data_IF_233659227486
#
_entry.id   IF_233659227486
#
_cell.length_a   1.000
_cell.length_b   1.000
_cell.length_c   1.000
_cell.angle_alpha   90.00
_cell.angle_beta   90.00
_cell.angle_gamma   90.00
#
_symmetry.space_group_name_H-M   'P 1'
#
loop_
_entity.id
_entity.type
_entity.pdbx_description
1 polymer ?
#
# COMPACT_ATOMS: atom_id res chain seq x y z
N UNK A 1 5.24 14.74 38.96
CA UNK A 1 4.99 13.24 39.91
C UNK A 1 3.91 13.01 40.97
N UNK A 2 4.12 14.44 42.03
CA UNK A 2 3.37 14.38 43.18
C UNK A 2 1.74 15.51 43.38
N UNK A 3 1.06 15.87 42.46
CA UNK A 3 0.30 16.48 42.08
C UNK A 3 -0.91 15.28 41.58
N UNK A 4 -0.75 14.67 41.19
CA UNK A 4 -1.64 13.67 40.45
C UNK A 4 -2.06 12.45 41.62
N UNK A 5 -1.29 12.50 42.88
CA UNK A 5 -1.77 11.69 43.51
C UNK A 5 -2.48 12.06 44.86
N UNK A 6 -2.37 13.51 44.59
CA UNK A 6 -3.62 14.23 46.03
C UNK A 6 -4.78 14.39 45.55
N UNK A 7 -5.26 14.23 43.81
CA UNK A 7 -6.42 14.51 43.69
C UNK A 7 -7.05 13.32 43.74
N UNK A 8 -6.51 11.84 43.43
CA UNK A 8 -6.97 10.38 43.68
C UNK A 8 -7.52 10.11 44.63
N UNK A 9 -7.01 10.58 46.08
CA UNK A 9 -7.47 10.43 47.47
C UNK A 9 -8.07 10.93 48.06
N UNK A 10 -8.90 12.28 47.38
CA UNK A 10 -10.09 13.23 47.91
C UNK A 10 -11.23 12.28 47.18
N UNK A 11 -11.32 11.70 46.33
CA UNK A 11 -12.11 11.20 45.59
C UNK A 11 -13.12 9.95 46.07
N UNK A 12 -13.07 9.19 47.06
CA UNK A 12 -13.83 8.42 47.16
C UNK A 12 -15.21 8.46 48.13
N UNK A 13 -15.57 9.57 47.95
CA UNK A 13 -16.96 9.92 49.02
C UNK A 13 -17.70 11.05 48.80
N UNK A 14 -17.35 11.78 47.47
CA UNK A 14 -17.79 13.26 47.15
C UNK A 14 -18.42 13.40 45.88
N UNK A 15 -18.47 12.37 44.78
CA UNK A 15 -18.93 12.19 43.72
C UNK A 15 -19.96 11.69 42.77
N UNK A 16 -21.08 11.01 43.97
CA UNK A 16 -22.00 10.36 43.46
C UNK A 16 -22.96 11.04 42.42
N UNK A 17 -22.83 12.23 42.24
CA UNK A 17 -23.44 13.40 41.26
C UNK A 17 -22.88 14.02 40.24
N UNK A 18 -21.48 14.08 40.22
CA UNK A 18 -20.89 15.52 39.37
C UNK A 18 -20.72 14.82 38.08
N UNK A 19 -21.36 15.19 37.00
CA UNK A 19 -21.16 15.42 35.32
C UNK A 19 -20.15 15.69 35.50
N UNK A 20 -18.73 15.01 35.26
CA UNK A 20 -17.51 14.66 35.31
C UNK A 20 -16.97 15.62 33.84
N UNK A 21 -17.67 16.56 33.45
CA UNK A 21 -17.36 17.25 32.01
C UNK A 21 -16.07 17.63 31.75
N UNK A 22 -14.66 17.44 32.77
CA UNK A 22 -13.32 18.12 32.74
C UNK A 22 -12.54 16.65 31.90
N UNK A 23 -11.97 17.36 31.12
CA UNK A 23 -10.95 16.41 30.64
C UNK A 23 -9.49 15.96 31.42
N UNK A 24 -9.57 14.86 31.85
CA UNK A 24 -8.23 14.62 32.28
C UNK A 24 -6.97 14.73 31.32
N UNK A 25 -6.13 15.45 31.88
CA UNK A 25 -5.00 15.92 31.27
C UNK A 25 -4.26 14.53 30.41
N UNK A 26 -4.25 14.35 29.64
CA UNK A 26 -2.99 13.31 29.07
C UNK A 26 -2.34 13.77 28.06
N UNK A 27 -0.52 13.29 28.45
CA UNK A 27 0.78 14.06 27.26
C UNK A 27 0.76 12.96 26.72
N UNK A 28 1.13 12.68 25.68
CA UNK A 28 1.50 11.48 25.04
C UNK A 28 1.41 11.63 23.72
N UNK A 29 2.34 11.19 23.11
CA UNK A 29 2.84 11.09 21.62
C UNK A 29 2.70 9.85 20.72
N UNK A 30 2.01 9.70 19.68
CA UNK A 30 2.39 8.79 18.46
C UNK A 30 3.05 9.22 17.49
N UNK A 31 3.66 8.59 16.56
CA UNK A 31 4.01 8.90 15.55
C UNK A 31 3.78 7.72 14.66
N UNK A 32 2.90 7.84 13.21
CA UNK A 32 2.53 7.04 12.51
C UNK A 32 2.83 7.36 11.36
N UNK A 33 4.08 6.31 11.32
CA UNK A 33 4.76 6.54 9.72
C UNK A 33 3.44 5.54 8.55
N UNK A 34 3.32 5.91 7.17
CA UNK A 34 3.08 5.14 6.13
C UNK A 34 3.54 3.27 6.35
N UNK A 35 4.43 3.17 6.49
CA UNK A 35 5.15 1.79 7.03
C UNK A 35 4.01 1.28 8.37
N UNK A 36 3.63 1.96 9.21
CA UNK A 36 2.96 1.71 10.51
C UNK A 36 1.89 1.64 10.16
N UNK A 37 1.35 2.62 9.36
CA UNK A 37 0.07 2.73 9.34
C UNK A 37 -0.65 1.80 7.85
N UNK A 38 0.20 1.28 7.06
CA UNK A 38 -0.43 0.78 6.23
C UNK A 38 0.48 -1.44 6.74
N UNK A 39 0.98 -0.92 7.58
CA UNK A 39 1.41 -2.46 7.91
C UNK A 39 2.07 -3.52 6.87
N UNK A 40 3.22 -3.02 6.20
CA UNK A 40 3.56 -3.40 5.33
C UNK A 40 4.70 -4.22 5.56
N UNK A 41 4.72 -4.81 6.57
CA UNK A 41 5.70 -6.11 7.09
C UNK A 41 4.16 -7.15 6.80
N UNK A 42 3.16 -7.37 7.49
CA UNK A 42 2.15 -7.98 6.66
C UNK A 42 1.85 -8.79 5.33
N UNK A 43 1.62 -9.69 4.91
CA UNK A 43 1.37 -9.89 3.49
C UNK A 43 0.47 -9.14 2.61
N UNK A 44 0.45 -7.98 2.62
CA UNK A 44 -0.56 -7.47 2.08
C UNK A 44 -0.32 -6.92 0.61
N UNK A 45 0.42 -7.53 0.23
CA UNK A 45 1.17 -7.16 -1.35
C UNK A 45 1.51 -5.64 -1.59
N UNK A 46 1.59 -4.85 -0.42
CA UNK A 46 2.37 -3.68 -0.33
C UNK A 46 4.06 -3.38 -0.06
N UNK A 47 4.12 -2.81 -1.05
CA UNK A 47 5.45 -2.65 -1.52
C UNK A 47 6.62 -1.60 -1.70
N UNK A 48 7.55 -1.01 -0.34
CA UNK A 48 8.29 0.47 -0.59
C UNK A 48 9.39 0.64 -1.58
N UNK A 49 9.10 1.25 -2.67
CA UNK A 49 10.52 1.50 -3.13
C UNK A 49 11.40 2.21 -2.94
N UNK A 50 12.71 2.37 -3.16
CA UNK A 50 14.27 2.58 -2.99
C UNK A 50 13.76 4.04 -2.41
N UNK A 51 12.63 5.09 -3.16
CA UNK A 51 12.68 6.85 -2.77
C UNK A 51 11.18 6.61 -1.59
N UNK A 52 11.10 5.45 -1.22
CA UNK A 52 9.96 5.60 0.16
C UNK A 52 8.80 5.95 -0.38
N UNK A 53 8.11 5.30 -1.92
CA UNK A 53 7.11 5.25 -2.35
C UNK A 53 6.21 4.03 -2.17
N UNK A 54 4.93 4.46 -1.45
CA UNK A 54 4.04 3.01 -1.26
C UNK A 54 3.41 2.54 -2.50
N UNK A 55 3.50 0.99 -3.30
CA UNK A 55 3.33 0.14 -3.96
C UNK A 55 2.20 -0.82 -3.72
N UNK A 56 1.36 -1.11 -4.22
CA UNK A 56 0.62 -2.58 -4.27
C UNK A 56 1.53 -3.02 -5.26
N UNK A 57 1.99 -4.40 -4.65
CA UNK A 57 2.92 -5.12 -5.80
C UNK A 57 2.13 -6.56 -5.89
N UNK A 58 1.92 -7.25 -7.00
CA UNK A 58 1.66 -8.42 -7.36
C UNK A 58 2.28 -9.29 -8.11
N UNK A 59 2.57 -10.48 -7.51
CA UNK A 59 3.21 -11.86 -8.13
C UNK A 59 3.10 -12.36 -9.09
N UNK A 60 3.14 -12.56 -10.39
CA UNK A 60 2.43 -13.39 -11.41
C UNK A 60 2.92 -15.07 -11.33
N UNK A 61 2.16 -15.97 -10.75
CA UNK A 61 2.29 -17.21 -10.36
C UNK A 61 1.85 -18.12 -11.99
N UNK A 62 2.00 -19.01 -12.21
CA UNK A 62 3.53 -19.77 -11.39
C UNK A 62 4.42 -18.66 -12.30
N UNK A 63 5.89 -18.83 -11.80
CA UNK A 63 7.24 -18.03 -12.84
C UNK A 63 7.12 -19.51 -13.67
N UNK A 64 7.66 -18.71 -14.97
CA UNK A 64 7.79 -19.44 -16.16
C UNK A 64 8.94 -20.00 -16.49
N UNK A 65 9.11 -21.64 -17.01
CA UNK A 65 10.72 -22.09 -17.00
C UNK A 65 10.36 -23.82 -17.66
N UNK A 66 11.29 -23.00 -19.24
CA UNK A 66 11.54 -24.22 -20.01
C UNK A 66 12.78 -24.52 -20.75
N UNK A 67 12.93 -25.81 -20.73
CA UNK A 67 14.22 -26.20 -21.02
C UNK A 67 13.78 -26.00 -23.09
N UNK A 68 14.54 -25.09 -23.67
CA UNK A 68 14.60 -25.20 -24.68
C UNK A 68 15.82 -25.43 -26.02
N UNK A 69 15.41 -24.81 -26.58
CA UNK A 69 17.24 -25.22 -28.18
C UNK A 69 16.72 -24.22 -28.70
N UNK A 70 18.10 -23.20 -28.68
CA UNK A 70 17.50 -22.05 -29.20
C UNK A 70 18.27 -21.87 -30.87
N UNK A 71 17.25 -21.82 -31.90
CA UNK A 71 17.80 -21.72 -32.98
C UNK A 71 17.47 -20.41 -33.86
N UNK A 72 18.16 -20.12 -34.89
CA UNK A 72 17.92 -19.16 -35.43
C UNK A 72 16.15 -18.93 -36.19
N UNK A 73 15.37 -18.04 -35.85
CA UNK A 73 14.49 -17.22 -36.66
C UNK A 73 13.43 -18.31 -35.96
N UNK A 74 13.47 -19.42 -34.72
CA UNK A 74 12.44 -19.90 -34.32
C UNK A 74 12.36 -19.51 -32.81
N UNK A 75 11.12 -18.94 -31.98
CA UNK A 75 10.47 -19.04 -30.53
C UNK A 75 9.89 -20.05 -30.11
N UNK A 76 10.39 -19.92 -28.92
CA UNK A 76 9.63 -21.28 -28.09
C UNK A 76 9.14 -20.69 -27.40
N UNK A 77 7.38 -21.05 -26.59
CA UNK A 77 6.56 -20.62 -25.98
C UNK A 77 6.94 -21.00 -24.62
N UNK A 78 7.44 -20.21 -23.54
CA UNK A 78 8.09 -20.57 -22.25
C UNK A 78 6.65 -21.31 -21.39
N UNK A 79 5.35 -19.78 -21.51
CA UNK A 79 4.42 -20.25 -20.72
C UNK A 79 3.71 -18.90 -20.31
N UNK A 80 2.40 -18.90 -19.99
CA UNK A 80 1.81 -17.93 -18.99
C UNK A 80 1.60 -17.81 -17.56
N UNK A 81 2.19 -16.59 -17.35
CA UNK A 81 2.36 -16.32 -15.60
C UNK A 81 0.59 -15.39 -15.25
N UNK A 82 0.20 -15.51 -14.17
CA UNK A 82 -0.91 -14.99 -14.01
C UNK A 82 -0.51 -13.81 -12.88
N UNK A 83 -1.21 -12.91 -12.86
CA UNK A 83 -1.65 -12.50 -10.97
C UNK A 83 -2.60 -11.58 -10.93
N UNK A 84 -3.68 -11.60 -9.87
CA UNK A 84 -4.86 -11.26 -10.11
C UNK A 84 -4.37 -9.64 -9.10
N UNK A 85 -4.82 -8.65 -9.87
CA UNK A 85 -5.21 -7.41 -9.29
C UNK A 85 -6.58 -7.37 -8.42
N UNK A 86 -6.34 -8.14 -6.92
CA UNK A 86 -7.71 -8.15 -6.16
C UNK A 86 -6.76 -6.70 -5.11
N UNK A 87 -7.87 -5.13 -5.10
CA UNK A 87 -8.11 -3.93 -4.50
C UNK A 87 -7.78 -4.31 -2.92
N UNK A 88 -8.61 -5.50 -3.17
CA UNK A 88 -8.93 -6.41 -1.40
C UNK A 88 -9.35 -5.18 -0.31
N UNK A 89 -9.63 -5.46 0.88
CA UNK A 89 -9.96 -4.50 1.73
C UNK A 89 -10.03 -3.20 1.87
N UNK A 90 -8.21 -3.10 1.27
CA UNK A 90 -7.48 -1.69 1.33
C UNK A 90 -8.18 -0.35 0.96
N UNK A 91 -8.31 -0.80 -0.51
CA UNK A 91 -8.96 0.01 -1.57
C UNK A 91 -10.61 -0.17 -1.87
N UNK A 92 -11.38 0.39 -1.30
CA UNK A 92 -12.43 0.51 -1.53
C UNK A 92 -13.14 2.08 -2.15
N UNK A 93 -13.61 1.79 -3.13
CA UNK A 93 -14.14 3.33 -3.90
C UNK A 93 -13.63 3.99 -5.20
N UNK A 94 -12.50 2.76 -5.68
CA UNK A 94 -12.53 3.53 -7.25
C UNK A 94 -11.44 4.23 -7.47
N UNK A 95 -9.92 4.11 -6.52
CA UNK A 95 -9.36 5.37 -6.51
C UNK A 95 -8.91 5.09 -8.39
N UNK A 96 -7.83 6.35 -8.73
CA UNK A 96 -7.33 6.17 -9.70
C UNK A 96 -6.08 6.35 -9.84
N UNK A 97 -5.49 5.14 -9.89
CA UNK A 97 -4.17 5.43 -9.23
C UNK A 97 -3.53 5.44 -10.83
N UNK A 98 -2.35 5.69 -10.85
CA UNK A 98 -1.23 6.14 -12.02
C UNK A 98 -1.22 4.79 -12.69
N UNK A 99 -0.10 4.46 -13.75
CA UNK A 99 0.16 3.48 -14.55
C UNK A 99 0.74 2.61 -13.46
N UNK A 100 0.53 1.13 -13.70
CA UNK A 100 0.93 0.14 -13.27
C UNK A 100 2.65 -0.34 -13.81
N UNK A 101 3.24 -0.49 -13.53
CA UNK A 101 4.64 -0.85 -13.96
C UNK A 101 4.70 -2.08 -13.71
N UNK A 102 5.75 -2.74 -14.39
CA UNK A 102 5.68 -4.41 -14.84
C UNK A 102 7.19 -4.53 -14.69
N UNK A 103 7.91 -5.16 -13.57
CA UNK A 103 9.25 -5.85 -13.46
C UNK A 103 9.54 -7.18 -14.16
N UNK A 104 10.16 -7.63 -14.86
CA UNK A 104 10.55 -8.77 -15.59
C UNK A 104 11.26 -8.80 -15.21
N UNK A 105 11.44 -10.14 -14.92
CA UNK A 105 13.13 -10.95 -14.17
C UNK A 105 13.06 -12.13 -15.18
N UNK A 106 14.82 -12.27 -15.90
CA UNK A 106 14.78 -13.37 -16.66
C UNK A 106 16.15 -14.00 -16.15
N UNK A 107 16.33 -15.34 -16.28
CA UNK A 107 17.28 -16.22 -16.23
C UNK A 107 17.67 -16.54 -18.30
N UNK A 108 18.72 -16.38 -18.62
CA UNK A 108 19.35 -16.73 -19.69
C UNK A 108 20.81 -17.50 -19.59
N UNK A 109 21.01 -18.52 -19.02
CA UNK A 109 22.22 -19.65 -18.94
C UNK A 109 23.17 -19.55 -20.18
N UNK A 110 22.28 -19.61 -20.99
CA UNK A 110 23.11 -19.68 -22.72
C UNK A 110 24.37 -19.11 -22.79
N UNK A 111 25.15 -19.19 -23.80
CA UNK A 111 26.16 -18.75 -24.70
C UNK A 111 25.97 -17.54 -25.45
N UNK A 112 24.43 -16.71 -25.53
CA UNK A 112 23.66 -16.23 -26.63
C UNK A 112 23.08 -15.02 -25.77
N UNK A 113 23.03 -14.15 -26.84
CA UNK A 113 21.76 -13.68 -26.31
C UNK A 113 20.25 -13.82 -26.81
N UNK A 114 19.45 -13.68 -25.95
CA UNK A 114 18.27 -14.74 -26.31
C UNK A 114 16.87 -13.38 -26.14
N UNK A 115 16.46 -13.15 -26.86
CA UNK A 115 15.25 -12.23 -26.86
C UNK A 115 13.94 -12.91 -26.42
N UNK A 116 13.63 -12.39 -25.21
CA UNK A 116 12.07 -12.51 -24.47
C UNK A 116 11.26 -11.78 -25.04
N UNK A 117 10.03 -12.49 -25.45
CA UNK A 117 8.61 -11.82 -26.43
C UNK A 117 7.78 -11.58 -24.98
N UNK A 118 7.17 -10.41 -24.38
CA UNK A 118 5.82 -10.85 -23.20
C UNK A 118 4.43 -10.23 -23.68
N UNK A 119 3.97 -10.93 -24.18
CA UNK A 119 2.17 -10.12 -24.60
C UNK A 119 1.58 -10.28 -23.01
N UNK A 120 1.42 -9.34 -22.76
CA UNK A 120 0.75 -8.30 -21.38
C UNK A 120 -0.55 -8.36 -21.77
N UNK A 121 -1.96 -9.27 -21.23
CA UNK A 121 -3.28 -9.17 -21.49
C UNK A 121 -3.66 -8.57 -19.82
N UNK A 122 -4.49 -7.62 -19.95
CA UNK A 122 -4.80 -6.83 -18.31
C UNK A 122 -6.51 -6.90 -18.43
N UNK A 123 -6.76 -6.89 -17.11
CA UNK A 123 -8.47 -7.06 -17.46
C UNK A 123 -8.82 -5.22 -16.69
N UNK A 124 -9.71 -5.00 -17.25
CA UNK A 124 -9.84 -3.50 -16.65
C UNK A 124 -11.40 -3.91 -15.90
N UNK A 125 -12.21 -2.66 -15.38
CA UNK A 125 -13.20 -2.78 -14.28
C UNK A 125 -14.60 -2.48 -15.42
N UNK A 126 -14.15 -1.99 -16.62
CA UNK A 126 -15.10 -2.02 -17.99
C UNK A 126 -15.50 -3.37 -18.33
N UNK A 127 -14.37 -4.09 -17.80
CA UNK A 127 -14.16 -5.73 -18.98
C UNK A 127 -13.55 -5.64 -19.93
N UNK A 128 -13.13 -4.09 -20.55
CA UNK A 128 -12.16 -4.01 -21.84
C UNK A 128 -10.89 -4.66 -21.56
N UNK A 129 -10.47 -5.85 -22.49
CA UNK A 129 -8.64 -6.53 -22.75
C UNK A 129 -8.08 -5.49 -23.08
N UNK A 130 -6.88 -5.16 -22.44
CA UNK A 130 -5.64 -4.56 -22.76
C UNK A 130 -4.68 -5.33 -23.36
N UNK A 131 -3.86 -5.09 -24.10
CA UNK A 131 -3.40 -5.66 -24.55
C UNK A 131 -1.84 -4.54 -24.88
N UNK A 132 -0.22 -5.59 -24.08
CA UNK A 132 0.73 -5.13 -24.30
C UNK A 132 1.68 -6.05 -25.24
N UNK A 133 2.91 -4.90 -25.96
CA UNK A 133 3.62 -6.24 -26.14
C UNK A 133 5.13 -6.14 -25.84
N UNK A 134 5.97 -6.78 -25.39
CA UNK A 134 7.55 -5.84 -24.91
C UNK A 134 8.15 -6.89 -25.43
N UNK A 135 9.74 -6.86 -25.79
CA UNK A 135 10.55 -7.34 -26.65
C UNK A 135 12.16 -7.03 -25.85
N UNK A 136 12.35 -7.57 -24.71
CA UNK A 136 13.71 -8.01 -24.05
C UNK A 136 14.53 -8.88 -24.12
N UNK A 137 16.10 -7.71 -25.08
CA UNK A 137 17.12 -8.60 -25.21
C UNK A 137 18.01 -9.14 -23.85
N UNK A 138 17.81 -9.87 -23.26
CA UNK A 138 18.93 -10.49 -22.40
C UNK A 138 20.59 -11.31 -22.83
N UNK A 139 21.17 -10.34 -22.27
CA UNK A 139 22.52 -11.01 -22.87
C UNK A 139 23.15 -12.74 -22.34
N UNK A 140 24.45 -12.91 -22.98
CA UNK A 140 24.52 -14.42 -22.56
C UNK A 140 25.26 -14.46 -20.88
N UNK A 141 24.65 -15.46 -20.48
CA UNK A 141 24.65 -15.99 -19.04
C UNK A 141 24.67 -14.90 -17.75
N UNK A 142 23.62 -14.25 -18.53
CA UNK A 142 22.66 -13.37 -17.15
C UNK A 142 21.65 -14.33 -17.17
N UNK A 143 21.48 -14.42 -14.91
CA UNK A 143 21.03 -14.53 -14.28
C UNK A 143 20.15 -13.28 -13.63
N UNK A 144 18.71 -13.51 -12.98
CA UNK A 144 18.09 -12.63 -12.42
C UNK A 144 18.40 -11.31 -13.33
N UNK A 145 17.86 -11.56 -14.88
CA UNK A 145 18.21 -9.79 -15.54
C UNK A 145 17.09 -9.00 -15.25
N UNK A 146 17.03 -8.18 -14.65
CA UNK A 146 15.89 -7.60 -14.23
C UNK A 146 15.43 -6.42 -15.18
N UNK A 147 14.36 -6.28 -15.34
CA UNK A 147 13.65 -5.08 -16.52
C UNK A 147 12.74 -4.42 -16.18
N UNK A 148 12.56 -2.83 -15.51
CA UNK A 148 11.33 -2.48 -15.39
C UNK A 148 10.50 -1.70 -16.46
N UNK A 149 9.40 -1.87 -17.27
CA UNK A 149 8.73 -1.41 -18.34
C UNK A 149 7.93 -0.78 -17.11
N UNK A 150 7.79 0.55 -17.34
CA UNK A 150 6.95 1.75 -16.94
C UNK A 150 6.53 2.83 -18.15
N UNK A 151 5.49 3.64 -17.87
CA UNK A 151 4.75 4.78 -19.26
C UNK A 151 5.79 6.09 -19.17
N UNK A 152 6.05 6.36 -20.39
CA UNK A 152 6.93 7.69 -20.76
C UNK A 152 6.61 9.04 -19.98
N UNK A 153 5.50 9.01 -19.26
CA UNK A 153 4.84 10.35 -19.24
C UNK A 153 4.89 10.14 -17.75
N UNK A 154 5.29 9.62 -16.47
CA UNK A 154 5.44 9.46 -15.60
C UNK A 154 6.71 9.56 -14.94
N UNK A 155 6.47 10.20 -14.01
CA UNK A 155 7.72 10.78 -12.64
C UNK A 155 7.48 9.68 -11.96
N UNK A 156 6.99 8.66 -11.79
CA UNK A 156 6.52 7.57 -10.75
C UNK A 156 8.05 7.15 -10.71
N UNK A 157 8.23 6.59 -9.27
CA UNK A 157 9.69 6.25 -8.62
C UNK A 157 9.81 4.91 -8.95
N UNK A 158 11.18 4.54 -9.87
CA UNK A 158 11.45 3.34 -10.32
C UNK A 158 11.58 2.23 -8.70
N UNK A 159 11.18 1.31 -8.91
CA UNK A 159 10.49 0.34 -7.64
C UNK A 159 11.70 -0.70 -7.92
N UNK A 160 12.59 -0.73 -8.90
CA UNK A 160 13.67 -1.54 -8.44
C UNK A 160 14.97 -0.62 -9.24
N UNK A 161 16.22 0.04 -8.10
CA UNK A 161 16.88 0.90 -8.79
C UNK A 161 18.19 0.14 -9.77
N UNK A 162 18.29 -1.36 -9.75
CA UNK A 162 19.13 -1.86 -10.46
C UNK A 162 18.00 -2.68 -11.68
N UNK A 163 17.39 -2.20 -11.74
CA UNK A 163 16.55 -2.95 -13.24
C UNK A 163 16.81 -2.02 -14.32
N UNK A 164 16.74 -2.67 -15.46
CA UNK A 164 17.12 -1.94 -17.06
C UNK A 164 15.72 -1.40 -17.12
N UNK A 165 15.77 0.45 -17.06
CA UNK A 165 14.55 0.60 -17.41
C UNK A 165 13.73 0.53 -19.01
N UNK A 166 12.59 0.23 -19.13
CA UNK A 166 12.23 0.91 -20.80
C UNK A 166 10.88 1.40 -20.32
N UNK A 167 11.32 2.57 -21.10
CA UNK A 167 9.73 3.63 -21.79
C UNK A 167 9.26 3.47 -21.87
N UNK A 168 7.74 2.79 -22.45
CA UNK A 168 7.09 2.25 -23.28
C UNK A 168 6.04 2.98 -23.43
N UNK A 169 5.49 3.76 -25.00
CA UNK A 169 4.15 4.06 -24.82
C UNK A 169 2.81 2.78 -24.72
N UNK A 170 3.19 1.90 -24.95
CA UNK A 170 1.82 1.03 -25.37
C UNK A 170 1.77 0.33 -23.39
N UNK A 171 2.43 0.34 -23.17
CA UNK A 171 2.27 0.67 -21.48
C UNK A 171 1.60 1.55 -20.74
N UNK A 172 2.02 2.90 -21.54
CA UNK A 172 1.11 3.73 -21.22
C UNK A 172 -0.43 3.76 -21.43
N UNK A 173 -0.62 3.31 -22.90
CA UNK A 173 -1.80 2.89 -23.02
C UNK A 173 -2.88 1.51 -22.56
N UNK A 174 -2.16 0.96 -22.46
CA UNK A 174 -2.83 -0.83 -21.22
C UNK A 174 -2.95 -0.14 -20.29
N UNK A 175 -2.39 0.67 -19.29
CA UNK A 175 -2.17 0.40 -18.16
C UNK A 175 -2.93 2.24 -17.29
N UNK A 176 -3.10 3.42 -18.44
CA UNK A 176 -3.33 4.37 -17.84
C UNK A 176 -4.24 4.78 -17.53
N UNK A 177 -5.27 4.62 -18.21
CA UNK A 177 -6.85 5.30 -17.88
C UNK A 177 -7.93 4.34 -17.49
N UNK A 178 -7.32 2.83 -17.59
CA UNK A 178 -8.14 2.11 -16.85
C UNK A 178 -8.05 1.63 -15.80
N UNK A 179 -9.29 1.29 -14.81
CA UNK A 179 -8.39 0.48 -13.16
C UNK A 179 -8.35 -0.87 -13.61
N UNK A 180 -7.30 -1.40 -13.31
CA UNK A 180 -7.04 -2.73 -13.71
C UNK A 180 -8.26 -3.85 -12.76
N UNK A 181 -8.48 -4.73 -13.02
CA UNK A 181 -9.33 -5.25 -12.45
C UNK A 181 -9.24 -6.72 -12.41
N UNK A 182 -9.22 -7.77 -11.77
CA UNK A 182 -8.89 -9.18 -11.96
C UNK A 182 -7.74 -9.47 -12.78
N UNK A 183 -7.52 -10.46 -13.33
CA UNK A 183 -6.16 -11.36 -14.02
C UNK A 183 -5.44 -10.58 -15.23
N UNK A 184 -4.41 -10.37 -14.63
CA UNK A 184 -3.16 -9.82 -15.31
C UNK A 184 -2.44 -10.98 -16.38
N UNK A 185 -2.55 -11.34 -17.85
CA UNK A 185 -1.33 -13.07 -17.96
C UNK A 185 0.01 -11.99 -18.74
N UNK A 186 0.44 -12.59 -18.32
CA UNK A 186 2.03 -12.69 -19.40
C UNK A 186 2.47 -14.12 -19.52
N UNK A 187 2.13 -14.03 -21.25
CA UNK A 187 2.66 -14.53 -22.54
C UNK A 187 3.92 -14.97 -22.70
N UNK A 188 5.05 -15.80 -22.07
CA UNK A 188 6.22 -15.42 -22.73
C UNK A 188 6.89 -16.28 -23.67
N UNK A 189 7.46 -16.33 -24.44
CA UNK A 189 8.38 -16.44 -25.53
C UNK A 189 9.51 -16.07 -25.49
N UNK A 190 10.50 -17.49 -26.12
CA UNK A 190 11.54 -16.42 -26.13
C UNK A 190 12.75 -17.45 -28.12
N UNK A 191 13.73 -16.81 -28.14
CA UNK A 191 14.03 -17.09 -29.42
C UNK A 191 15.82 -16.26 -29.03
N UNK A 192 16.28 -16.30 -30.61
CA UNK A 192 17.88 -16.09 -30.31
C UNK A 192 17.37 -14.48 -30.70
N UNK A 193 18.39 -13.49 -30.03
CA UNK A 193 18.63 -12.21 -29.70
C UNK A 193 19.03 -11.55 -31.61
N UNK A 194 19.33 -12.35 -32.16
CA UNK A 194 20.04 -11.63 -33.43
C UNK A 194 19.31 -12.93 -34.76
N UNK A 195 19.16 -12.12 -35.92
CA UNK A 195 18.59 -13.00 -37.02
C UNK A 195 20.01 -13.34 -37.75
N UNK A 196 21.27 -12.86 -37.32
CA UNK A 196 22.36 -13.48 -38.48
C UNK A 196 22.52 -15.19 -38.32
N UNK A 197 22.45 -15.88 -38.82
CA UNK A 197 22.82 -17.37 -39.22
C UNK A 197 24.07 -17.55 -39.10
N UNK A 198 24.48 -17.44 -37.81
CA UNK A 198 25.88 -18.10 -38.08
C UNK A 198 25.75 -19.65 -38.01
N UNK A 199 26.83 -20.45 -38.71
CA UNK A 199 26.49 -21.60 -38.81
C UNK A 199 26.12 -22.90 -37.63
N UNK A 200 25.60 -23.31 -37.71
CA UNK A 200 24.70 -24.37 -36.55
C UNK A 200 25.82 -24.71 -35.70
N UNK A 201 26.36 -24.48 -34.72
CA UNK A 201 26.44 -25.25 -33.41
C UNK A 201 25.53 -25.98 -32.87
N UNK A 202 25.94 -27.41 -32.67
CA UNK A 202 25.50 -28.38 -31.78
C UNK A 202 24.10 -27.69 -31.22
N UNK A 203 22.84 -27.80 -31.05
CA UNK A 203 21.64 -27.30 -30.50
C UNK A 203 21.98 -27.94 -28.85
N UNK A 204 22.30 -26.79 -28.37
CA UNK A 204 22.84 -26.87 -26.79
C UNK A 204 21.18 -26.71 -26.36
N UNK A 205 20.20 -27.82 -25.53
CA UNK A 205 19.77 -27.06 -24.81
C UNK A 205 19.69 -26.04 -23.64
N UNK A 206 19.09 -25.11 -23.43
CA UNK A 206 19.07 -24.13 -21.85
C UNK A 206 17.71 -24.17 -21.45
N UNK A 207 18.08 -24.12 -19.75
CA UNK A 207 16.87 -23.68 -19.04
C UNK A 207 16.27 -22.25 -19.16
N UNK A 208 15.68 -21.95 -19.57
CA UNK A 208 15.29 -20.32 -19.64
C UNK A 208 14.21 -20.07 -18.86
N UNK A 209 14.33 -18.96 -17.84
CA UNK A 209 13.41 -18.60 -17.04
C UNK A 209 12.59 -17.28 -16.82
N UNK A 210 11.10 -17.04 -17.45
CA UNK A 210 11.13 -15.89 -16.37
C UNK A 210 10.03 -15.21 -15.49
N UNK A 211 9.80 -14.25 -14.75
CA UNK A 211 8.99 -13.59 -13.97
C UNK A 211 8.31 -12.72 -13.79
N UNK A 212 6.78 -12.48 -13.47
CA UNK A 212 7.09 -11.09 -13.18
C UNK A 212 6.08 -10.09 -11.85
N UNK A 213 6.34 -9.00 -11.99
CA UNK A 213 5.91 -8.29 -10.73
C UNK A 213 5.05 -7.43 -11.38
N UNK A 214 3.54 -6.38 -11.06
CA UNK A 214 3.17 -5.74 -11.48
C UNK A 214 3.36 -5.01 -9.87
N UNK A 215 3.14 -3.73 -10.46
CA UNK A 215 3.71 -2.70 -9.63
C UNK A 215 2.24 -1.67 -9.56
N UNK A 216 1.68 -0.74 -8.66
CA UNK A 216 0.66 0.00 -8.76
C UNK A 216 1.05 1.20 -7.38
N UNK A 217 1.73 2.16 -8.05
CA UNK A 217 1.78 3.22 -7.20
C UNK A 217 0.48 4.33 -6.49
N UNK A 218 0.56 3.78 -5.29
CA UNK A 218 -0.32 4.96 -5.10
C UNK A 218 -0.28 6.46 -5.09
N UNK A 219 -0.89 6.75 -6.06
CA UNK A 219 -0.63 8.48 -6.79
C UNK A 219 -1.86 8.53 -7.23
N UNK A 220 -2.62 9.22 -6.60
CA UNK A 220 -4.00 9.64 -6.55
C UNK A 220 -4.95 10.55 -7.09
N UNK A 221 -5.16 11.22 -8.18
CA UNK A 221 -6.33 12.32 -8.56
C UNK A 221 -7.07 12.60 -7.40
N UNK A 222 -6.61 14.10 -7.74
CA UNK A 222 -7.52 14.69 -6.26
C UNK A 222 -9.12 14.86 -6.43
N UNK A 223 -9.30 14.01 -5.44
CA UNK A 223 -10.92 13.62 -5.12
C UNK A 223 -10.69 12.48 -4.91
N UNK A 224 -10.35 11.40 -5.70
CA UNK A 224 -10.23 10.11 -5.49
C UNK A 224 -9.98 9.54 -3.82
N UNK A 225 -10.14 8.16 -3.27
CA UNK A 225 -9.69 8.15 -1.87
C UNK A 225 -10.21 6.31 -2.18
N UNK A 226 -8.90 6.20 -0.70
CA UNK A 226 -8.94 4.65 -0.41
C UNK A 226 -9.51 4.74 0.98
N UNK A 227 -9.20 3.70 1.42
CA UNK A 227 -9.78 3.23 2.86
C UNK A 227 -9.02 1.88 3.31
N UNK A 228 -8.79 2.22 4.75
CA UNK A 228 -7.66 1.75 5.46
C UNK A 228 -8.72 1.32 6.69
N UNK A 229 -8.51 0.02 7.40
CA UNK A 229 -8.90 -0.18 8.39
C UNK A 229 -7.55 -0.62 9.14
N UNK A 230 -7.43 0.09 10.78
CA UNK A 230 -6.32 0.18 11.53
C UNK A 230 -7.01 -0.08 13.00
N UNK A 231 -6.38 -1.26 13.43
CA UNK A 231 -6.69 -1.45 14.68
C UNK A 231 -5.49 -1.20 15.65
N UNK A 232 -6.49 0.16 16.47
CA UNK A 232 -5.22 0.65 17.61
C UNK A 232 -5.34 -0.08 19.11
N UNK A 233 -4.21 -0.75 19.11
CA UNK A 233 -3.81 -1.42 20.72
C UNK A 233 -4.23 -0.18 22.12
N UNK A 234 -5.13 -0.40 22.52
CA UNK A 234 -5.10 0.91 23.70
C UNK A 234 -5.04 2.69 23.02
N UNK A 235 -5.93 2.44 21.82
CA UNK A 235 -5.81 3.85 20.75
C UNK A 235 -4.32 4.26 21.03
N UNK A 236 -3.10 3.61 21.22
CA UNK A 236 -1.86 4.26 21.35
C UNK A 236 -1.84 4.63 22.74
N UNK A 237 -2.65 5.23 24.04
CA UNK A 237 -2.60 5.26 25.20
C UNK A 237 -2.00 4.63 26.22
N UNK A 238 -2.12 2.98 26.69
CA UNK A 238 -1.91 2.42 27.35
C UNK A 238 -3.46 2.77 28.37
N UNK A 239 -4.08 2.66 27.45
CA UNK A 239 -5.75 2.78 29.16
C UNK A 239 -5.28 2.14 29.76
N UNK A 240 -4.81 1.02 29.82
CA UNK A 240 -4.95 0.08 31.07
C UNK A 240 -4.10 0.83 32.28
N UNK A 241 -3.38 2.43 32.12
CA UNK A 241 -2.54 2.93 33.10
C UNK A 241 -4.31 3.70 33.67
N UNK A 242 -4.92 3.98 33.40
CA UNK A 242 -6.56 4.86 33.70
C UNK A 242 -7.49 3.38 34.14
N UNK A 243 -8.05 3.63 35.41
CA UNK A 243 -9.33 2.54 35.55
C UNK A 243 -10.79 3.87 35.04
N UNK A 244 -11.37 3.50 33.50
CA UNK A 244 -12.28 4.34 33.06
C UNK A 244 -13.17 2.95 33.15
N UNK A 245 -14.40 3.48 34.14
CA UNK A 245 -15.81 3.45 34.52
C UNK A 245 -16.81 3.36 33.46
N UNK A 246 -16.61 4.26 32.57
CA UNK A 246 -17.61 4.78 31.53
C UNK A 246 -17.38 3.58 30.59
N UNK A 247 -18.92 3.37 29.31
CA UNK A 247 -18.74 2.52 28.07
C UNK A 247 -18.49 3.58 26.98
N UNK A 248 -18.50 5.02 27.81
CA UNK A 248 -18.44 5.85 26.59
C UNK A 248 -17.57 6.93 27.39
N UNK A 249 -16.69 7.53 26.07
CA UNK A 249 -15.30 8.50 26.91
C UNK A 249 -14.87 9.43 25.20
N UNK A 250 -14.50 10.49 25.46
CA UNK A 250 -14.05 10.78 24.08
C UNK A 250 -12.23 10.40 24.78
N UNK A 251 -11.45 10.43 23.72
CA UNK A 251 -9.97 10.77 23.58
C UNK A 251 -9.72 12.10 22.69
N UNK A 252 -8.93 13.68 23.09
CA UNK A 252 -8.91 14.25 22.37
C UNK A 252 -7.45 14.36 22.28
N UNK A 253 -7.41 14.66 21.00
CA UNK A 253 -5.84 14.68 20.58
C UNK A 253 -5.97 16.34 19.11
N UNK A 254 -4.29 16.79 18.97
CA UNK A 254 -3.81 17.09 18.18
C UNK A 254 -3.33 16.27 16.93
N UNK A 255 -3.73 16.19 16.18
CA UNK A 255 -2.87 15.80 14.65
C UNK A 255 -2.03 16.55 13.90
N UNK A 256 -0.75 16.17 13.48
CA UNK A 256 -0.32 17.19 12.82
C UNK A 256 0.05 16.04 11.50
N UNK A 257 -0.88 16.42 10.36
CA UNK A 257 -0.69 15.59 9.22
C UNK A 257 0.16 16.12 8.17
N UNK A 258 1.10 15.49 7.80
CA UNK A 258 2.01 15.76 6.38
C UNK A 258 2.26 14.99 5.36
N UNK A 259 1.01 14.29 5.00
CA UNK A 259 0.45 13.45 3.82
C UNK A 259 -0.88 14.32 2.99
N UNK A 260 -0.49 14.53 1.92
CA UNK A 260 -1.35 15.07 0.90
C UNK A 260 -2.70 14.58 0.94
N UNK A 261 -3.05 14.16 2.05
CA UNK A 261 -4.48 13.18 2.07
C UNK A 261 -5.23 14.00 3.21
N UNK A 262 -6.61 14.11 2.83
CA UNK A 262 -7.69 14.61 3.89
C UNK A 262 -8.10 13.30 4.83
N UNK A 263 -8.16 12.80 5.68
CA UNK A 263 -8.42 11.69 6.58
C UNK A 263 -9.65 11.68 7.55
N UNK A 264 -10.66 10.62 7.37
CA UNK A 264 -11.69 10.70 8.45
C UNK A 264 -11.68 9.49 8.93
N UNK A 265 -12.25 9.20 9.91
CA UNK A 265 -12.57 7.72 10.20
C UNK A 265 -13.83 7.99 10.88
N UNK A 266 -14.18 6.19 10.61
CA UNK A 266 -15.38 5.80 11.29
C UNK A 266 -15.55 4.52 11.89
N UNK A 267 -15.92 4.28 12.96
CA UNK A 267 -15.80 3.32 13.96
C UNK A 267 -16.27 1.98 13.17
N UNK A 268 -15.54 0.88 13.37
CA UNK A 268 -16.04 -0.82 13.27
C UNK A 268 -15.94 -1.19 14.31
N UNK A 269 -17.06 -2.14 14.44
CA UNK A 269 -17.17 -2.49 16.18
C UNK A 269 -16.35 -4.02 15.99
N UNK A 270 -15.17 -3.53 16.78
CA UNK A 270 -14.22 -5.10 16.95
C UNK A 270 -15.13 -5.14 18.44
N UNK A 271 -15.17 -6.82 18.53
CA UNK A 271 -15.28 -7.41 19.84
C UNK A 271 -16.24 -5.95 20.67
N UNK A 272 -17.05 -5.56 20.12
CA UNK A 272 -17.95 -4.33 21.33
C UNK A 272 -17.05 -3.11 21.48
N UNK A 273 -15.82 -2.97 20.92
CA UNK A 273 -15.74 -1.15 21.11
C UNK A 273 -15.69 -0.98 19.20
N UNK A 274 -16.18 0.32 19.72
CA UNK A 274 -16.46 0.98 18.14
C UNK A 274 -15.84 2.29 18.52
N UNK A 275 -14.56 3.18 17.72
CA UNK A 275 -14.32 4.61 17.82
C UNK A 275 -14.24 4.73 16.49
N UNK A 276 -15.11 6.42 16.60
CA UNK A 276 -15.01 6.80 15.67
C UNK A 276 -14.27 8.66 15.63
N UNK A 277 -13.59 9.26 14.66
CA UNK A 277 -13.21 10.20 15.01
C UNK A 277 -14.14 11.81 14.04
N UNK A 278 -14.44 12.32 15.19
CA UNK A 278 -15.71 13.59 14.80
C UNK A 278 -15.48 14.27 13.88
N UNK A 279 -13.84 14.84 13.65
CA UNK A 279 -13.19 16.10 12.63
C UNK A 279 -12.56 15.16 11.69
N UNK A 280 -12.89 15.80 10.37
CA UNK A 280 -11.60 15.53 9.34
C UNK A 280 -10.28 15.92 9.91
N UNK A 281 -9.02 15.28 9.67
CA UNK A 281 -8.05 15.28 9.32
C UNK A 281 -7.33 16.02 8.32
N UNK A 282 -7.33 17.29 8.05
CA UNK A 282 -6.83 18.42 7.14
C UNK A 282 -5.70 17.62 6.74
N UNK A 283 -5.21 18.09 5.28
CA UNK A 283 -4.27 17.32 4.26
C UNK A 283 -3.14 18.27 4.69
N UNK A 284 -2.14 17.82 4.84
CA UNK A 284 -1.05 18.59 4.45
C UNK A 284 0.05 18.31 3.67
N UNK A 285 1.18 18.72 4.14
CA UNK A 285 2.71 17.56 3.13
C UNK A 285 3.49 18.16 3.74
N UNK A 286 4.90 17.43 3.59
CA UNK A 286 5.60 17.20 4.42
C UNK A 286 6.67 19.35 4.91
N UNK A 287 6.46 19.77 3.64
CA UNK A 287 6.62 21.28 3.57
C UNK A 287 5.72 22.29 4.28
N UNK A 288 4.58 21.85 4.69
CA UNK A 288 3.41 22.49 5.22
C UNK A 288 2.35 21.73 6.11
N UNK A 289 2.71 21.05 6.99
CA UNK A 289 2.50 19.99 8.10
C UNK A 289 0.63 20.95 8.39
N UNK A 290 -0.40 19.98 8.02
CA UNK A 290 -1.53 20.54 8.36
C UNK A 290 -2.20 19.99 10.10
N UNK A 291 -2.11 21.22 10.97
CA UNK A 291 -2.64 20.84 12.04
C UNK A 291 -4.34 20.86 12.48
N UNK A 292 -5.03 19.59 13.37
CA UNK A 292 -6.48 19.56 13.38
C UNK A 292 -6.60 19.24 14.72
N UNK A 293 -7.17 19.81 15.33
CA UNK A 293 -7.75 19.22 17.05
C UNK A 293 -8.86 18.03 16.50
N UNK A 294 -8.60 16.85 16.90
CA UNK A 294 -9.87 16.29 17.02
C UNK A 294 -10.29 15.22 18.23
N UNK A 295 -11.54 14.12 17.89
CA UNK A 295 -11.75 13.60 18.98
C UNK A 295 -12.42 12.78 18.53
N UNK A 296 -12.14 12.01 18.80
CA UNK A 296 -12.08 10.68 18.64
C UNK A 296 -13.28 9.78 20.05
N UNK A 297 -14.53 9.44 19.22
CA UNK A 297 -15.87 9.13 20.59
C UNK A 297 -15.64 7.41 20.67
N UNK A 298 -15.33 6.86 21.60
CA UNK A 298 -15.33 5.43 22.05
C UNK A 298 -16.42 4.74 22.47
N UNK A 299 -17.40 4.30 22.12
CA UNK A 299 -18.26 3.39 23.04
C UNK A 299 -17.77 1.93 23.08
N UNK A 300 -18.04 1.41 24.04
CA UNK A 300 -17.13 0.12 24.25
C UNK A 300 -18.40 -0.70 25.57
N UNK A 301 -19.27 -1.79 24.42
CA UNK A 301 -20.07 -2.34 24.75
C UNK A 301 -19.31 -3.94 25.15
N UNK A 302 -17.86 -4.15 24.78
CA UNK A 302 -17.70 -5.46 25.27
C UNK A 302 -17.69 -5.97 26.49
N UNK A 303 -18.68 -5.08 27.25
CA UNK A 303 -18.64 -5.49 28.93
C UNK A 303 -17.55 -6.17 29.68
N UNK A 304 -16.50 -5.74 29.08
CA UNK A 304 -14.85 -5.44 30.16
C UNK A 304 -14.82 -3.99 30.67
N UNK A 305 -14.00 -3.97 31.83
CA UNK A 305 -13.79 -2.73 32.43
C UNK A 305 -12.31 -2.36 31.66
N UNK A 306 -12.09 -2.77 30.77
CA UNK A 306 -10.88 -2.26 30.13
C UNK A 306 -11.06 -2.15 28.37
N UNK A 307 -11.16 -1.04 27.95
CA UNK A 307 -10.86 -0.99 26.38
C UNK A 307 -9.26 -1.84 25.91
N UNK A 308 -9.30 -2.64 25.44
CA UNK A 308 -8.17 -3.37 24.93
C UNK A 308 -7.57 -2.64 23.55
N UNK A 309 -8.95 -2.67 22.26
CA UNK A 309 -8.43 -2.30 21.19
C UNK A 309 -9.66 -1.76 19.92
N UNK A 310 -9.20 -1.04 19.37
CA UNK A 310 -10.33 -0.33 18.86
C UNK A 310 -10.08 -0.12 17.16
N UNK A 311 -10.57 -0.62 16.26
CA UNK A 311 -10.69 -0.65 14.82
C UNK A 311 -11.24 0.79 13.99
N UNK A 312 -10.55 1.79 13.72
CA UNK A 312 -11.15 2.70 13.01
C UNK A 312 -10.83 2.52 11.56
N UNK A 313 -11.81 2.73 10.77
CA UNK A 313 -11.91 2.78 9.21
C UNK A 313 -11.51 3.78 8.74
N UNK A 314 -10.48 4.23 8.29
CA UNK A 314 -9.66 5.61 8.28
C UNK A 314 -9.99 5.45 6.68
N UNK A 315 -10.37 7.11 6.13
CA UNK A 315 -10.71 6.98 4.64
C UNK A 315 -9.61 7.99 4.29
N UNK A 316 -8.81 8.05 3.32
CA UNK A 316 -7.89 8.89 3.35
C UNK A 316 -8.35 9.61 1.45
N UNK A 317 -8.78 10.62 1.39
CA UNK A 317 -8.96 11.27 0.27
C UNK A 317 -7.87 12.42 0.00
N UNK A 318 -7.23 11.95 -1.31
CA UNK A 318 -6.09 12.78 -2.07
C UNK A 318 -6.95 14.78 -2.24
N UNK A 319 -6.10 15.44 -1.39
CA UNK A 319 -6.30 16.68 -1.43
C UNK A 319 -6.23 17.79 -2.68
N UNK A 320 -5.13 17.12 -3.47
CA UNK A 320 -4.57 17.28 -4.88
C UNK A 320 -4.00 16.15 -5.88
N UNK A 321 -3.64 16.52 -7.32
CA UNK A 321 -4.00 15.44 -8.19
C UNK A 321 -2.60 15.08 -8.18
N UNK A 322 -2.03 13.64 -8.37
CA UNK A 322 -0.46 13.36 -8.00
C UNK A 322 -0.12 13.44 -6.66
N UNK A 323 -1.45 13.13 -5.64
CA UNK A 323 -1.12 13.07 -4.10
C UNK A 323 -0.43 11.44 -3.97
N UNK A 324 0.67 11.56 -3.18
CA UNK A 324 1.08 10.02 -3.08
C UNK A 324 1.67 9.61 -1.72
N UNK A 325 1.65 8.57 -1.43
CA UNK A 325 1.69 8.53 -0.14
C UNK A 325 3.36 7.67 0.00
N UNK A 326 4.17 8.38 0.61
CA UNK A 326 5.83 7.94 1.18
C UNK A 326 6.03 8.35 2.42
N UNK A 327 7.29 7.10 2.97
CA UNK A 327 7.88 7.38 3.84
C UNK A 327 8.03 8.64 4.56
N UNK A 328 8.44 9.46 3.58
CA UNK A 328 8.37 11.47 4.32
C UNK A 328 7.06 11.78 4.75
N UNK A 329 5.91 11.15 4.42
CA UNK A 329 4.82 11.30 5.23
C UNK A 329 4.56 10.86 6.33
N UNK A 330 3.57 11.72 7.68
CA UNK A 330 3.75 10.90 8.72
C UNK A 330 2.55 11.91 9.56
N UNK A 331 1.27 11.31 10.33
CA UNK A 331 0.66 11.55 11.37
C UNK A 331 1.26 11.38 12.56
N UNK A 332 1.30 12.61 13.24
CA UNK A 332 1.88 13.01 14.22
C UNK A 332 0.70 13.26 15.55
N UNK A 333 0.41 12.32 16.86
CA UNK A 333 -0.63 12.16 17.50
C UNK A 333 -0.29 12.57 18.33
N UNK A 334 -0.21 14.32 19.19
CA UNK A 334 -0.26 14.39 20.18
C UNK A 334 -1.94 14.71 21.36
N UNK A 335 -1.96 13.63 22.08
CA UNK A 335 -3.02 13.05 23.02
C UNK A 335 -3.16 14.05 23.95
N UNK A 336 -4.22 15.36 24.57
CA UNK A 336 -4.13 16.42 25.37
C UNK A 336 -5.39 15.90 26.11
N UNK A 337 -6.20 15.06 25.90
CA UNK A 337 -7.30 15.04 26.93
C UNK A 337 -8.05 13.63 27.31
N UNK A 338 -8.53 13.00 28.59
CA UNK A 338 -9.93 11.62 27.87
C UNK A 338 -10.84 12.46 28.76
N UNK A 339 -12.15 12.51 28.58
CA UNK A 339 -13.07 13.56 28.78
C UNK A 339 -14.27 11.77 29.03
N UNK A 340 -14.66 11.56 29.82
CA UNK A 340 -16.03 10.63 30.39
C UNK A 340 -16.90 11.01 30.25
N UNK A 341 -17.71 10.26 29.78
CA UNK A 341 -19.26 10.35 30.01
C UNK A 341 -19.64 9.78 30.63
N UNK A 342 -20.37 10.04 31.97
CA UNK A 342 -20.97 9.45 33.09
C UNK A 342 -22.70 9.27 32.69
N UNK A 343 -23.62 8.38 32.62
CA UNK A 343 -24.46 7.93 32.23
C UNK A 343 -25.58 7.74 33.25
#
# INVERSE_FOLDING_TARGET
>A
MLVVSAVAAVSCNLFDNWDMDVPMGVDKHANLTPEKLFDVQSDNNLYITPAGDICLCFEATPEVQQTCTLESGKTTSLGEMTTVVDEGPIISGGADFDPAQILLTFDNPSDKTVKFDVDVEANTVTKAVQKAKFSVLVPAGKTNYTVLIKSVDTDDPVVNANATVIMDSAAKAAFTNNKLSGPVKFNVSAGLGTTKATAAPAASAYKLKAAAKLFVPFKLKKGSSFTLIKTFTDLGLKLSDYTIESKEYDVIAEVTNSMPFEITGTGESVQGVTATINNPIAAGTKSSPAKTSITVRVIDNSGTSLVQDASIKLRFTAAENGARINNGGTLQIHYTGIKVHQF
#
